data_IF_573545389365
#
_entry.id   IF_573545389365
#
_cell.length_a   1.000
_cell.length_b   1.000
_cell.length_c   1.000
_cell.angle_alpha   90.00
_cell.angle_beta   90.00
_cell.angle_gamma   90.00
#
_symmetry.space_group_name_H-M   'P 1'
#
loop_
_entity.id
_entity.type
_entity.pdbx_description
1 polymer ?
#
# COMPACT_ATOMS: atom_id res chain seq x y z
N UNK A 1 28.56 7.41 13.48
CA UNK A 1 27.83 6.44 12.57
C UNK A 1 26.57 6.24 13.32
N UNK A 2 26.00 6.88 13.98
CA UNK A 2 25.07 6.27 14.99
C UNK A 2 23.64 7.19 14.60
N UNK A 3 23.53 8.45 14.61
CA UNK A 3 22.74 9.28 14.74
C UNK A 3 21.33 8.85 13.26
N UNK A 4 21.93 8.75 12.03
CA UNK A 4 21.37 8.35 10.61
C UNK A 4 20.46 7.25 11.21
N UNK A 5 20.95 6.16 11.76
CA UNK A 5 20.34 5.09 12.12
C UNK A 5 19.15 4.99 12.51
N UNK A 6 19.15 5.95 13.82
CA UNK A 6 18.00 5.92 15.15
C UNK A 6 16.69 6.75 13.98
N UNK A 7 16.88 7.61 13.13
CA UNK A 7 15.40 8.00 12.71
C UNK A 7 14.75 7.08 11.14
N UNK A 8 15.27 5.98 11.26
CA UNK A 8 15.14 4.96 9.96
C UNK A 8 13.80 3.99 10.96
N UNK A 9 13.71 3.77 12.27
CA UNK A 9 12.87 3.00 12.80
C UNK A 9 11.76 3.60 14.05
N UNK A 10 11.72 5.23 13.87
CA UNK A 10 10.62 5.46 14.40
C UNK A 10 9.23 5.59 13.70
N UNK A 11 7.80 4.71 14.13
CA UNK A 11 6.84 4.97 13.13
C UNK A 11 6.48 6.56 12.63
N UNK A 12 5.82 6.82 12.19
CA UNK A 12 5.32 8.46 12.38
C UNK A 12 4.08 8.13 11.54
N UNK A 13 3.13 9.12 13.34
CA UNK A 13 1.80 8.97 13.48
C UNK A 13 1.15 9.62 12.50
N UNK A 14 0.36 8.62 11.52
CA UNK A 14 -0.55 9.29 10.32
C UNK A 14 -2.10 9.00 11.26
N UNK A 15 -3.15 10.10 10.69
CA UNK A 15 -4.39 9.74 10.79
C UNK A 15 -4.77 9.07 9.14
N UNK A 16 -5.85 7.88 9.82
CA UNK A 16 -6.41 7.53 8.28
C UNK A 16 -7.66 8.57 8.17
N UNK A 17 -7.32 9.04 6.92
CA UNK A 17 -7.66 10.27 6.17
C UNK A 17 -9.30 9.77 5.13
N UNK A 18 -9.25 8.41 4.82
CA UNK A 18 -10.51 7.92 4.08
C UNK A 18 -10.30 6.42 4.41
N UNK A 19 -11.47 5.62 4.55
CA UNK A 19 -11.65 4.52 4.47
C UNK A 19 -12.24 4.05 3.50
N UNK A 20 -12.31 3.00 2.52
CA UNK A 20 -12.79 2.23 1.45
C UNK A 20 -13.42 0.91 1.84
N UNK A 21 -14.31 0.50 2.06
CA UNK A 21 -14.60 -1.13 1.98
C UNK A 21 -14.91 -1.33 0.60
N UNK A 22 -14.34 -2.15 0.34
CA UNK A 22 -13.62 -3.23 -0.67
C UNK A 22 -14.73 -4.14 -0.82
N UNK A 23 -14.99 -4.81 0.30
CA UNK A 23 -16.16 -6.23 0.71
C UNK A 23 -16.43 -6.16 2.27
N UNK A 24 -16.88 -6.87 2.74
CA UNK A 24 -17.54 -7.15 4.01
C UNK A 24 -16.17 -7.55 4.95
N UNK A 25 -15.10 -8.13 4.20
CA UNK A 25 -14.20 -8.33 4.86
C UNK A 25 -12.57 -7.59 4.98
N UNK A 26 -13.08 -6.82 3.76
CA UNK A 26 -11.93 -6.29 3.60
C UNK A 26 -12.07 -4.57 2.99
N UNK A 27 -11.11 -3.86 4.24
CA UNK A 27 -10.99 -2.14 4.01
C UNK A 27 -9.94 -1.94 3.61
N UNK A 28 -9.84 -0.82 3.16
CA UNK A 28 -8.40 -0.05 2.68
C UNK A 28 -8.56 1.41 3.16
N UNK A 29 -7.50 1.61 3.90
CA UNK A 29 -6.83 2.95 4.54
C UNK A 29 -6.58 3.50 4.17
N UNK A 30 -6.44 5.09 3.39
CA UNK A 30 -5.93 6.19 3.12
C UNK A 30 -5.49 6.79 4.03
N UNK A 31 -4.14 7.12 3.69
CA UNK A 31 -3.26 8.29 4.22
C UNK A 31 -2.36 8.88 3.69
N UNK A 32 -2.91 10.41 3.48
CA UNK A 32 -2.19 11.59 2.70
C UNK A 32 -1.26 12.22 3.12
N UNK A 33 -0.25 11.32 2.50
CA UNK A 33 0.91 11.38 3.43
C UNK A 33 1.83 10.59 2.53
N UNK A 34 3.29 11.45 1.82
CA UNK A 34 3.84 11.46 0.54
C UNK A 34 4.34 9.99 1.34
N UNK A 35 4.90 8.84 0.98
CA UNK A 35 5.40 7.73 0.98
C UNK A 35 6.14 7.66 0.20
N UNK A 36 7.97 7.58 0.21
CA UNK A 36 9.42 7.01 -0.16
C UNK A 36 8.96 5.75 -0.45
N UNK A 37 8.40 5.19 -1.40
CA UNK A 37 7.82 3.73 -1.79
C UNK A 37 8.28 3.09 -2.86
N UNK A 38 8.66 2.48 -3.26
CA UNK A 38 8.84 1.69 -4.35
C UNK A 38 7.93 0.43 -4.66
N UNK A 39 7.23 0.03 -5.93
CA UNK A 39 6.58 -0.92 -6.15
C UNK A 39 7.29 -2.24 -5.68
N UNK A 40 6.70 -2.86 -5.27
CA UNK A 40 6.89 -4.40 -4.67
C UNK A 40 7.57 -4.40 -2.91
N UNK A 41 7.58 -2.90 -2.39
CA UNK A 41 7.87 -2.90 -1.12
C UNK A 41 6.28 -3.30 -0.08
N UNK A 42 6.72 -3.06 1.57
CA UNK A 42 5.58 -2.94 2.35
C UNK A 42 6.14 -2.35 3.58
N UNK A 43 5.03 -1.45 3.63
CA UNK A 43 5.00 -0.47 4.96
C UNK A 43 4.75 -1.44 6.66
N UNK A 44 5.52 -1.42 7.64
CA UNK A 44 4.95 -1.32 9.04
C UNK A 44 3.70 -0.85 9.42
N UNK A 45 3.08 -1.41 9.98
CA UNK A 45 1.91 -0.46 10.30
C UNK A 45 2.05 -0.62 12.04
N UNK A 46 1.82 -0.25 12.79
CA UNK A 46 1.89 0.02 14.51
C UNK A 46 0.44 0.59 15.24
N UNK A 47 -0.11 -0.54 15.74
CA UNK A 47 -0.98 -0.05 16.68
C UNK A 47 -0.87 -0.30 18.02
N UNK A 48 -0.79 1.19 18.54
CA UNK A 48 0.16 1.39 20.20
C UNK A 48 -0.87 0.56 20.95
N UNK A 49 -0.02 -0.51 21.64
CA UNK A 49 -0.82 -1.28 22.80
C UNK A 49 -0.93 -2.73 22.19
N UNK A 50 -1.01 -2.75 20.92
CA UNK A 50 -1.67 -4.17 20.21
C UNK A 50 -0.35 -4.92 19.30
N UNK A 51 0.07 -4.42 18.32
CA UNK A 51 1.21 -5.00 17.86
C UNK A 51 1.95 -3.91 16.71
N UNK A 52 2.58 -4.58 15.84
CA UNK A 52 3.10 -4.33 14.08
C UNK A 52 3.13 -5.42 13.22
N UNK A 53 2.91 -5.09 12.20
CA UNK A 53 2.29 -5.93 11.02
C UNK A 53 3.01 -4.88 9.39
N UNK A 54 3.35 -5.78 8.97
CA UNK A 54 3.92 -5.68 7.37
C UNK A 54 2.24 -5.85 6.73
N UNK A 55 1.85 -5.00 5.67
CA UNK A 55 1.38 -4.45 4.98
C UNK A 55 1.77 -4.03 3.76
N UNK A 56 1.42 -4.35 2.58
CA UNK A 56 1.78 -4.39 1.20
C UNK A 56 1.35 -2.57 0.93
N UNK A 57 1.54 -2.10 -0.07
CA UNK A 57 0.65 -0.63 -0.40
C UNK A 57 -0.41 -0.94 -1.36
N UNK A 58 -1.62 -0.63 -0.85
CA UNK A 58 -2.46 -1.11 -2.20
C UNK A 58 -2.78 0.08 -3.46
N UNK A 59 -2.84 1.27 -2.63
CA UNK A 59 -3.12 2.39 -3.61
C UNK A 59 -1.61 3.45 -3.33
N UNK A 60 -1.10 4.07 -4.31
CA UNK A 60 0.22 4.83 -4.34
C UNK A 60 -0.39 5.94 -5.25
N UNK A 61 -0.17 7.07 -4.76
CA UNK A 61 0.29 8.40 -5.64
C UNK A 61 1.07 9.67 -4.64
N UNK A 62 1.60 10.81 -5.46
CA UNK A 62 2.27 11.93 -5.18
C UNK A 62 1.91 12.22 -3.31
N UNK A 63 0.94 12.53 -3.26
CA UNK A 63 0.63 12.79 -1.76
C UNK A 63 -0.15 11.55 -1.11
N UNK A 64 -0.20 10.68 -1.35
CA UNK A 64 -0.86 9.66 -0.45
C UNK A 64 -0.32 8.44 -0.85
N UNK A 65 -0.79 7.16 -0.19
CA UNK A 65 -0.43 5.58 -0.15
C UNK A 65 -2.07 5.42 0.68
N UNK A 66 -2.37 4.19 0.28
CA UNK A 66 -3.54 3.42 0.86
C UNK A 66 -2.86 2.02 0.96
N UNK A 67 -3.56 1.16 2.07
CA UNK A 67 -3.63 -0.30 2.31
C UNK A 67 -4.39 -1.14 2.53
N UNK A 68 -4.56 -1.93 2.19
CA UNK A 68 -5.68 -3.07 2.01
C UNK A 68 -5.82 -3.98 2.76
N UNK A 69 -6.62 -3.89 3.85
CA UNK A 69 -6.79 -4.71 5.13
C UNK A 69 -7.87 -5.70 5.41
N UNK A 70 -7.37 -7.49 5.05
CA UNK A 70 -8.61 -8.31 4.71
C UNK A 70 -8.58 -8.79 7.05
N UNK A 71 -9.93 -9.12 7.19
CA UNK A 71 -9.97 -9.06 8.72
C UNK A 71 -9.65 -10.22 9.08
N UNK A 72 -8.33 -10.83 9.46
CA UNK A 72 -7.80 -12.23 9.71
C UNK A 72 -7.53 -11.68 10.85
N UNK A 73 -7.73 -12.04 12.13
CA UNK A 73 -6.73 -11.82 13.71
C UNK A 73 -7.06 -10.62 14.35
N UNK A 74 -7.00 -10.76 15.61
CA UNK A 74 -6.80 -9.32 16.31
C UNK A 74 -6.55 -8.32 16.00
N UNK A 75 -5.53 -7.96 15.59
CA UNK A 75 -5.02 -6.97 14.77
C UNK A 75 -5.65 -6.49 13.56
N UNK A 76 -6.40 -7.13 12.74
CA UNK A 76 -6.82 -6.63 11.38
C UNK A 76 -8.11 -6.18 11.89
N UNK A 77 -8.47 -7.33 13.10
CA UNK A 77 -9.79 -6.73 13.19
C UNK A 77 -10.12 -5.42 14.14
N UNK A 78 -8.62 -5.11 14.91
CA UNK A 78 -9.09 -4.39 15.44
C UNK A 78 -8.72 -2.81 15.03
N UNK A 79 -8.37 -2.84 13.51
CA UNK A 79 -8.04 -1.95 12.69
C UNK A 79 -9.29 -1.99 11.86
N UNK A 80 -9.64 -2.63 11.45
CA UNK A 80 -11.52 -2.68 10.69
C UNK A 80 -12.18 -1.91 11.59
N UNK A 81 -12.17 -1.80 13.20
CA UNK A 81 -12.92 -1.19 13.84
C UNK A 81 -12.57 0.49 14.19
N UNK A 82 -11.38 0.97 13.64
CA UNK A 82 -11.15 2.54 13.27
C UNK A 82 -11.73 3.17 12.74
N UNK A 83 -11.96 4.16 12.64
CA UNK A 83 -12.65 5.22 11.86
C UNK A 83 -11.27 6.54 10.87
N UNK A 84 -12.25 7.06 10.23
CA UNK A 84 -11.20 8.40 9.73
C UNK A 84 -11.42 9.47 10.90
N UNK A 85 -10.26 9.88 11.08
CA UNK A 85 -9.44 10.37 12.43
C UNK A 85 -8.55 9.71 13.21
N UNK A 86 -9.07 8.24 13.54
CA UNK A 86 -7.78 7.40 14.21
C UNK A 86 -5.99 7.84 13.71
N UNK A 87 -5.52 7.66 14.77
CA UNK A 87 -4.10 7.43 14.10
C UNK A 87 -3.66 5.55 14.24
N UNK A 88 -2.57 5.84 13.40
CA UNK A 88 -1.83 4.98 13.31
C UNK A 88 -0.15 5.21 12.95
N UNK A 89 0.80 4.25 13.48
CA UNK A 89 1.91 4.34 13.33
C UNK A 89 2.35 3.37 12.21
N UNK A 90 2.97 4.58 11.22
CA UNK A 90 3.46 3.54 9.86
C UNK A 90 4.98 4.01 9.87
N UNK A 91 5.90 2.94 9.86
CA UNK A 91 7.19 3.45 9.65
C UNK A 91 7.60 3.15 7.85
N UNK A 92 8.75 3.08 7.35
CA UNK A 92 8.96 3.93 5.98
C UNK A 92 8.95 2.32 5.49
N UNK A 93 9.26 1.80 3.65
CA UNK A 93 9.10 1.10 3.31
C UNK A 93 10.17 -0.18 3.73
N UNK A 94 9.99 -1.14 3.66
CA UNK A 94 10.50 -2.36 3.58
C UNK A 94 10.75 -3.11 2.09
N UNK A 95 11.94 -3.83 1.80
CA UNK A 95 12.08 -4.54 0.88
C UNK A 95 12.58 -3.96 -0.16
N UNK A 96 13.14 -4.99 -1.39
CA UNK A 96 13.43 -4.32 -2.49
C UNK A 96 12.40 -4.54 -4.03
N UNK A 97 12.17 -2.99 -4.05
CA UNK A 97 11.44 -3.11 -5.09
C UNK A 97 11.47 -3.82 -6.20
N UNK A 98 10.80 -4.15 -7.27
CA UNK A 98 10.65 -4.56 -8.66
C UNK A 98 11.56 -3.83 -9.61
N UNK A 99 12.72 -4.51 -10.10
CA UNK A 99 13.46 -4.09 -11.40
C UNK A 99 13.06 -4.25 -12.65
N UNK A 100 11.88 -3.60 -13.00
CA UNK A 100 11.28 -3.36 -13.96
C UNK A 100 12.32 -2.73 -15.17
N UNK A 101 13.01 -4.00 -16.17
CA UNK A 101 13.72 -3.48 -17.51
C UNK A 101 13.73 -2.10 -18.14
N UNK A 102 13.94 -1.35 -18.62
CA UNK A 102 13.64 0.04 -19.50
C UNK A 102 12.76 -0.25 -20.83
N UNK A 103 12.85 -1.63 -21.14
CA UNK A 103 12.91 -1.89 -22.46
C UNK A 103 11.12 -2.45 -22.80
N UNK A 104 10.42 -2.40 -23.80
CA UNK A 104 9.65 -2.77 -24.26
C UNK A 104 8.82 -4.51 -23.50
N UNK A 105 8.46 -4.81 -22.72
CA UNK A 105 8.43 -6.05 -21.52
C UNK A 105 7.27 -6.42 -22.02
N UNK A 106 6.88 -7.53 -22.70
CA UNK A 106 5.54 -8.34 -22.43
C UNK A 106 5.24 -9.12 -20.64
N UNK A 107 4.83 -8.38 -20.03
CA UNK A 107 4.71 -8.42 -18.53
C UNK A 107 3.72 -9.75 -18.27
N UNK A 108 4.19 -10.76 -17.84
CA UNK A 108 2.92 -11.77 -17.84
C UNK A 108 2.52 -11.88 -15.81
N UNK A 109 1.79 -11.13 -15.61
CA UNK A 109 1.58 -11.06 -13.83
C UNK A 109 0.72 -11.45 -13.33
N UNK A 110 0.96 -12.54 -12.25
CA UNK A 110 0.53 -13.85 -11.64
C UNK A 110 0.56 -13.26 -10.24
N UNK A 111 -0.76 -13.25 -9.67
CA UNK A 111 -0.86 -13.35 -8.06
C UNK A 111 -2.10 -13.93 -8.29
N UNK A 112 -2.60 -13.92 -6.04
CA UNK A 112 -3.06 -14.29 -5.62
C UNK A 112 -3.36 -13.76 -4.28
N UNK A 113 -4.67 -14.06 -3.63
CA UNK A 113 -4.80 -13.36 -2.55
C UNK A 113 -4.13 -11.75 -1.63
N UNK A 114 -4.10 -11.46 -0.63
CA UNK A 114 -3.18 -10.22 -0.59
C UNK A 114 -1.86 -9.87 -1.31
N UNK A 115 -1.23 -11.22 -2.03
CA UNK A 115 -0.34 -11.06 -2.98
C UNK A 115 -0.47 -9.54 -3.79
N UNK A 116 -1.80 -9.54 -4.14
CA UNK A 116 -2.59 -9.05 -5.37
C UNK A 116 -2.15 -7.36 -5.12
N UNK A 117 -1.80 -7.01 -3.64
CA UNK A 117 -1.84 -5.81 -3.61
C UNK A 117 -0.38 -5.14 -3.83
N UNK A 118 0.30 -5.78 -3.50
CA UNK A 118 2.26 -5.33 -4.07
C UNK A 118 1.78 -5.42 -5.55
N UNK A 119 1.26 -6.43 -6.23
CA UNK A 119 0.90 -6.39 -7.81
C UNK A 119 0.13 -5.19 -8.49
N UNK A 120 -0.91 -5.02 -7.88
CA UNK A 120 -1.67 -3.74 -8.79
C UNK A 120 -0.88 -2.31 -8.70
N UNK A 121 0.12 -2.12 -7.63
CA UNK A 121 1.27 -0.76 -7.90
C UNK A 121 1.98 -0.77 -8.69
N UNK A 122 2.77 -2.54 -9.41
CA UNK A 122 3.24 -2.60 -10.47
C UNK A 122 2.28 -2.31 -11.86
N UNK A 123 1.17 -3.19 -11.52
CA UNK A 123 0.22 -3.02 -12.89
C UNK A 123 0.54 -1.52 -13.52
N UNK A 124 -0.52 -0.70 -12.20
CA UNK A 124 -0.38 0.42 -12.59
C UNK A 124 1.17 1.58 -13.22
N UNK A 125 2.31 1.21 -12.49
CA UNK A 125 3.78 1.10 -12.91
C UNK A 125 3.64 0.61 -14.70
N UNK A 126 3.69 -0.61 -14.94
CA UNK A 126 3.69 -1.36 -16.32
C UNK A 126 2.68 -0.54 -17.29
N UNK A 127 1.53 -0.08 -16.86
CA UNK A 127 0.64 0.62 -17.96
C UNK A 127 0.93 1.91 -17.80
N UNK A 128 1.73 2.69 -17.19
CA UNK A 128 2.49 4.22 -17.39
C UNK A 128 2.95 4.15 -18.64
N UNK A 129 3.71 3.16 -19.22
CA UNK A 129 4.68 3.25 -20.03
C UNK A 129 3.94 3.44 -21.66
N UNK A 130 4.35 3.96 -22.41
CA UNK A 130 2.96 4.05 -23.84
C UNK A 130 2.70 3.39 -24.43
N UNK A 131 3.65 2.05 -24.77
CA UNK A 131 3.63 0.98 -25.68
C UNK A 131 3.22 -0.35 -24.90
N UNK A 132 2.03 -0.36 -25.60
CA UNK A 132 1.17 -1.79 -26.07
C UNK A 132 0.05 -1.97 -25.78
N UNK A 133 -0.46 -2.99 -26.76
CA UNK A 133 -2.36 -2.59 -27.38
C UNK A 133 -3.24 -2.98 -26.37
N UNK A 134 -4.59 -2.73 -26.98
CA UNK A 134 -5.96 -2.79 -26.29
C UNK A 134 -6.18 -4.46 -26.40
N UNK A 135 -5.94 -4.30 -24.65
CA UNK A 135 -7.07 -5.55 -24.47
C UNK A 135 -7.52 -5.33 -22.97
N UNK A 136 -8.86 -5.00 -23.67
CA UNK A 136 -9.70 -4.77 -21.95
C UNK A 136 -9.41 -5.89 -20.81
N UNK A 137 -9.74 -5.21 -19.84
CA UNK A 137 -10.71 -5.37 -18.53
C UNK A 137 -10.43 -4.13 -16.94
N UNK A 138 -10.98 -3.28 -17.21
CA UNK A 138 -12.26 -2.91 -15.72
C UNK A 138 -10.52 -1.75 -15.19
N UNK A 139 -11.29 -0.36 -15.83
CA UNK A 139 -10.53 0.76 -14.78
C UNK A 139 -10.37 0.44 -13.03
N UNK A 140 -9.56 0.21 -12.83
CA UNK A 140 -9.05 0.57 -11.22
C UNK A 140 -8.58 2.36 -10.87
N UNK A 141 -9.71 3.18 -10.34
CA UNK A 141 -8.98 4.68 -10.70
C UNK A 141 -7.52 4.94 -9.59
N UNK A 142 -6.63 5.53 -10.80
CA UNK A 142 -5.83 6.25 -9.82
C UNK A 142 -6.23 7.42 -8.98
N UNK A 143 -7.08 7.63 -8.52
CA UNK A 143 -7.68 8.66 -7.98
C UNK A 143 -8.68 8.05 -6.51
N UNK A 144 -8.33 8.58 -5.62
CA UNK A 144 -9.13 8.28 -4.76
C UNK A 144 -10.61 8.56 -4.83
N UNK A 145 -11.57 7.45 -4.86
CA UNK A 145 -12.92 7.71 -5.07
C UNK A 145 -13.68 8.99 -3.93
N UNK A 146 -14.33 9.82 -4.60
CA UNK A 146 -15.12 10.44 -4.39
C UNK A 146 -15.74 10.36 -2.95
#
# INVERSE_FOLDING_TARGET
MNELIMHFEQPIILKIDKIINESDDTKTFIFNHELAYETGQFTMVWLPGIDEKPFAVSYYGEDFFGISVLARGKFTKYMHGMKVGDKVGIRRPFGKGFGIPSDGINACVIGGGCGMASLATLIDKLQSNPNQDKGGQKHHPSSPPS
#
